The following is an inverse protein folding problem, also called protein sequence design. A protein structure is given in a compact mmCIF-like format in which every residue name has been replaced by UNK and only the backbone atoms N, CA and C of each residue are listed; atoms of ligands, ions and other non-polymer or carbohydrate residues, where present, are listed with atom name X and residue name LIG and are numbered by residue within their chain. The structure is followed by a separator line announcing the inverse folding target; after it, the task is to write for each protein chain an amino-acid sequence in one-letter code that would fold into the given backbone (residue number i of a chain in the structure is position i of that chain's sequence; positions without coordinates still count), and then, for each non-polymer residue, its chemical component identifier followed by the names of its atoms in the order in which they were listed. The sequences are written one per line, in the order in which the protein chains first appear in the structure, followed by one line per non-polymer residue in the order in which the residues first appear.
data_IF_427901568594
#
_entry.id   IF_427901568594
#
_cell.length_a   1.000
_cell.length_b   1.000
_cell.length_c   1.000
_cell.angle_alpha   90.00
_cell.angle_beta   90.00
_cell.angle_gamma   90.00
#
_symmetry.space_group_name_H-M   'P 1'
#
loop_
_entity.id
_entity.type
_entity.pdbx_description
1 polymer ?
#
# COMPACT_ATOMS: atom_id res chain seq x y z
N UNK A 1 -23.26 -5.22 3.57
CA UNK A 1 -21.97 -5.78 4.77
C UNK A 1 -20.78 -5.51 3.56
N UNK A 2 -19.34 -4.72 4.46
CA UNK A 2 -18.49 -5.19 3.50
C UNK A 2 -17.53 -5.59 3.65
N UNK A 3 -16.59 -5.58 3.39
CA UNK A 3 -15.27 -6.77 2.59
C UNK A 3 -14.45 -6.15 2.54
N UNK A 4 -13.21 -6.43 3.60
CA UNK A 4 -12.18 -5.71 3.62
C UNK A 4 -11.05 -6.86 3.45
N UNK A 5 -10.37 -7.26 2.24
CA UNK A 5 -8.89 -7.92 1.53
C UNK A 5 -8.10 -7.51 2.39
N UNK A 6 -7.06 -8.62 2.99
CA UNK A 6 -5.35 -8.01 3.03
C UNK A 6 -5.23 -7.60 4.38
N UNK A 7 -6.81 -8.32 4.85
CA UNK A 7 -6.82 -7.86 6.40
C UNK A 7 -5.61 -7.72 7.72
N UNK A 8 -4.51 -8.51 7.29
CA UNK A 8 -3.22 -9.03 8.09
C UNK A 8 -1.96 -8.09 7.12
N UNK A 9 -2.30 -7.36 6.05
CA UNK A 9 -1.28 -6.25 6.07
C UNK A 9 -1.46 -4.77 6.02
N UNK A 10 -0.60 -4.18 6.00
CA UNK A 10 -0.20 -3.14 6.29
C UNK A 10 -1.69 -2.35 5.93
N UNK A 11 -1.78 -2.10 4.65
CA UNK A 11 -2.93 -1.34 4.31
C UNK A 11 -4.30 -2.38 4.08
N UNK A 12 -4.60 -3.30 4.23
CA UNK A 12 -5.59 -3.90 4.57
C UNK A 12 -5.88 -3.38 5.93
N UNK A 13 -5.10 -3.98 7.36
CA UNK A 13 -5.70 -3.81 8.38
C UNK A 13 -5.92 -2.45 8.90
N UNK A 14 -5.18 -0.74 8.41
CA UNK A 14 -5.77 -0.02 8.38
C UNK A 14 -7.26 0.57 7.79
N UNK A 15 -7.05 -0.42 6.65
CA UNK A 15 -8.69 0.09 6.04
C UNK A 15 -9.63 -0.78 7.16
N UNK A 16 -9.42 -1.95 7.77
CA UNK A 16 -10.20 -2.50 8.71
C UNK A 16 -10.80 -1.54 9.98
N UNK A 17 -9.71 -1.14 10.14
CA UNK A 17 -9.19 -0.19 11.23
C UNK A 17 -10.64 1.24 10.96
N UNK A 18 -10.48 1.60 10.17
CA UNK A 18 -11.06 2.71 9.81
C UNK A 18 -13.01 2.44 9.49
N UNK A 19 -12.84 1.02 9.10
CA UNK A 19 -14.16 0.83 8.71
C UNK A 19 -14.60 0.36 10.03
N UNK A 20 -14.28 -0.16 10.76
CA UNK A 20 -15.15 -0.52 12.24
C UNK A 20 -15.17 0.62 12.61
N UNK A 21 -14.19 2.08 12.68
CA UNK A 21 -14.67 3.04 13.47
C UNK A 21 -15.99 3.92 12.87
N UNK A 22 -16.60 3.43 11.12
CA UNK A 22 -17.35 4.02 10.89
C UNK A 22 -19.20 3.47 11.41
N UNK A 23 -18.66 2.18 12.58
CA UNK A 23 -19.92 1.46 12.69
C UNK A 23 -20.23 0.48 11.49
N UNK A 24 -20.04 0.56 10.56
CA UNK A 24 -20.37 -0.23 9.09
C UNK A 24 -20.38 -1.78 10.06
N UNK A 25 -21.28 -2.58 8.90
CA UNK A 25 -21.02 -4.09 9.08
C UNK A 25 -20.27 -4.42 8.07
N UNK A 26 -18.56 -5.27 8.60
CA UNK A 26 -18.16 -5.62 8.32
C UNK A 26 -17.48 -6.68 8.51
N UNK A 27 -16.58 -7.33 7.40
CA UNK A 27 -16.04 -8.87 7.59
C UNK A 27 -14.36 -8.74 7.11
N UNK A 28 -13.64 -9.30 7.73
CA UNK A 28 -11.90 -9.64 7.25
C UNK A 28 -11.89 -10.48 6.61
N UNK A 29 -11.47 -10.37 5.65
CA UNK A 29 -10.20 -11.98 4.92
C UNK A 29 -8.90 -11.90 5.31
N UNK A 30 -9.11 -13.46 5.78
CA UNK A 30 -7.56 -13.72 6.16
C UNK A 30 -7.19 -14.97 5.26
N UNK A 31 -5.81 -15.35 5.14
CA UNK A 31 -5.57 -16.80 4.51
C UNK A 31 -5.76 -18.00 5.20
N UNK A 32 -5.86 -17.60 6.51
CA UNK A 32 -5.34 -18.63 7.41
C UNK A 32 -5.94 -18.74 8.73
N UNK A 33 -6.64 -19.81 9.34
CA UNK A 33 -7.25 -19.61 10.76
C UNK A 33 -6.86 -18.95 11.42
N UNK A 34 -5.79 -19.48 11.87
CA UNK A 34 -4.66 -18.46 12.80
C UNK A 34 -4.66 -17.12 12.36
N UNK A 35 -4.36 -16.71 11.56
CA UNK A 35 -4.71 -15.29 11.10
C UNK A 35 -6.06 -14.72 11.53
N UNK A 36 -7.10 -15.09 10.89
CA UNK A 36 -8.44 -14.90 11.29
C UNK A 36 -9.09 -15.44 12.89
N UNK A 37 -8.14 -16.22 13.75
CA UNK A 37 -8.14 -16.03 15.29
C UNK A 37 -7.41 -14.29 15.66
N UNK A 38 -6.96 -14.06 14.92
CA UNK A 38 -6.57 -12.95 15.50
C UNK A 38 -7.11 -11.47 15.44
N UNK A 39 -8.23 -11.82 14.68
CA UNK A 39 -9.36 -10.34 14.21
C UNK A 39 -9.60 -9.89 15.35
N UNK A 40 -10.26 -8.19 15.06
CA UNK A 40 -10.13 -7.81 15.84
C UNK A 40 -11.97 -7.53 16.34
N UNK A 41 -11.59 -7.14 17.84
CA UNK A 41 -13.09 -7.61 18.14
C UNK A 41 -14.05 -7.00 17.77
N UNK A 42 -15.33 -7.55 17.21
CA UNK A 42 -16.53 -6.76 16.74
C UNK A 42 -16.41 -7.04 15.09
N UNK A 43 -15.32 -7.66 14.78
CA UNK A 43 -14.97 -8.20 12.73
C UNK A 43 -15.24 -9.53 12.84
N UNK A 44 -16.03 -9.63 11.75
CA UNK A 44 -16.48 -11.22 11.01
C UNK A 44 -14.89 -11.77 10.48
N UNK A 45 -14.46 -12.67 11.39
CA UNK A 45 -13.27 -13.36 10.01
C UNK A 45 -14.03 -14.36 9.41
N UNK A 46 -13.76 -14.28 7.74
CA UNK A 46 -13.57 -15.24 7.63
C UNK A 46 -12.30 -15.78 6.42
N UNK A 47 -12.11 -17.05 6.62
CA UNK A 47 -10.74 -17.48 5.54
C UNK A 47 -11.30 -18.09 4.28
N UNK A 48 -10.61 -17.04 3.35
CA UNK A 48 -10.48 -17.56 2.05
C UNK A 48 -8.99 -17.30 1.99
N UNK A 49 -9.24 -17.85 -0.23
CA UNK A 49 -7.93 -17.40 -0.44
C UNK A 49 -7.63 -17.15 -1.99
N UNK A 50 -7.75 -15.74 -2.79
CA UNK A 50 -7.61 -15.76 -3.97
C UNK A 50 -7.40 -17.13 -5.11
N UNK A 51 -6.60 -17.58 -4.46
CA UNK A 51 -5.70 -18.65 -5.40
C UNK A 51 -6.87 -20.04 -5.05
N UNK A 52 -8.24 -19.92 -4.38
CA UNK A 52 -8.76 -21.13 -4.02
C UNK A 52 -10.00 -20.52 -4.03
N UNK A 53 -10.51 -20.23 -5.61
CA UNK A 53 -11.85 -20.18 -6.06
C UNK A 53 -13.15 -20.57 -5.42
N UNK A 54 -13.01 -21.32 -4.56
CA UNK A 54 -14.14 -22.10 -4.15
C UNK A 54 -14.28 -21.61 -2.61
N UNK A 55 -13.86 -21.25 -2.20
CA UNK A 55 -13.09 -20.21 -0.66
C UNK A 55 -14.01 -18.88 -1.35
N UNK A 56 -13.89 -18.43 -2.19
CA UNK A 56 -14.30 -17.13 -2.32
C UNK A 56 -15.99 -16.79 -1.95
N UNK A 57 -16.60 -17.83 -2.81
CA UNK A 57 -18.13 -17.59 -2.68
C UNK A 57 -18.88 -17.65 -1.40
N UNK A 58 -18.10 -18.98 -0.28
CA UNK A 58 -18.89 -18.38 1.06
C UNK A 58 -18.16 -17.35 2.07
N UNK A 59 -17.50 -16.41 1.27
CA UNK A 59 -16.47 -15.53 1.89
C UNK A 59 -17.42 -14.23 1.41
N UNK A 60 -18.22 -14.09 0.39
CA UNK A 60 -19.21 -12.96 -0.05
C UNK A 60 -20.37 -13.32 0.09
N UNK A 61 -20.75 -14.22 1.03
CA UNK A 61 -22.15 -14.16 1.71
C UNK A 61 -22.24 -12.77 2.15
N UNK A 62 -23.70 -12.17 1.58
CA UNK A 62 -24.05 -10.72 2.31
C UNK A 62 -22.83 -9.25 2.06
N UNK A 63 -22.44 -9.73 1.35
CA UNK A 63 -21.29 -8.57 0.83
C UNK A 63 -21.88 -7.57 0.11
N UNK A 64 -21.92 -6.26 0.36
CA UNK A 64 -22.41 -5.41 -0.94
C UNK A 64 -21.08 -5.08 -1.39
N UNK A 65 -20.25 -4.54 -0.79
CA UNK A 65 -18.91 -3.68 -0.88
C UNK A 65 -17.85 -4.55 -0.60
N UNK A 66 -16.79 -4.33 -1.39
CA UNK A 66 -15.67 -5.15 -1.02
C UNK A 66 -14.31 -3.74 -1.59
N UNK A 67 -13.64 -3.98 -0.33
CA UNK A 67 -12.21 -3.56 -0.59
C UNK A 67 -11.18 -4.43 -0.85
N UNK A 68 -10.76 -4.21 -2.10
CA UNK A 68 -9.80 -4.97 -2.70
C UNK A 68 -8.40 -4.67 -2.69
N UNK A 69 -7.19 -5.64 -2.06
CA UNK A 69 -6.05 -5.54 -2.03
C UNK A 69 -5.28 -6.56 -1.60
N UNK A 70 -4.40 -6.95 -2.74
CA UNK A 70 -3.18 -7.96 -2.56
C UNK A 70 -2.13 -7.19 -2.45
N UNK A 71 -1.35 -8.66 -2.07
CA UNK A 71 0.52 -8.73 -1.87
C UNK A 71 0.62 -8.26 -3.54
N UNK A 72 1.57 -7.54 -3.94
CA UNK A 72 2.45 -7.23 -5.26
C UNK A 72 2.92 -8.08 -5.74
N UNK A 73 2.61 -9.33 -6.04
CA UNK A 73 3.54 -10.97 -5.88
C UNK A 73 2.95 -10.91 -7.43
N UNK A 74 3.83 -11.98 -8.49
CA UNK A 74 3.85 -12.25 -10.17
C UNK A 74 2.56 -12.39 -10.27
N UNK A 75 2.12 -13.47 -9.48
CA UNK A 75 0.72 -13.82 -9.63
C UNK A 75 -0.54 -12.68 -9.12
N UNK A 76 -0.38 -11.37 -8.92
CA UNK A 76 -1.29 -10.48 -8.46
C UNK A 76 -2.54 -10.70 -9.58
N UNK A 77 -2.29 -10.78 -10.93
CA UNK A 77 -3.45 -10.20 -11.85
C UNK A 77 -4.27 -11.39 -11.88
N UNK A 78 -3.90 -12.57 -11.55
CA UNK A 78 -4.71 -13.90 -11.26
C UNK A 78 -5.15 -13.74 -10.30
N UNK A 79 -4.68 -13.46 -9.24
CA UNK A 79 -5.20 -13.66 -7.55
C UNK A 79 -6.55 -12.72 -7.95
N UNK A 80 -6.39 -11.36 -7.99
CA UNK A 80 -7.36 -10.37 -7.67
C UNK A 80 -8.60 -10.27 -9.07
N UNK A 81 -7.93 -10.84 -10.30
CA UNK A 81 -8.95 -11.80 -11.27
C UNK A 81 -9.85 -12.76 -10.92
N UNK A 82 -9.73 -13.54 -9.76
CA UNK A 82 -10.60 -14.70 -9.42
C UNK A 82 -11.49 -14.00 -8.55
N UNK A 83 -11.03 -12.79 -7.81
CA UNK A 83 -12.27 -12.24 -6.22
C UNK A 83 -12.69 -11.15 -7.11
N UNK A 84 -12.38 -10.58 -8.25
CA UNK A 84 -13.58 -9.94 -9.09
C UNK A 84 -14.30 -10.36 -9.54
N UNK A 85 -14.25 -11.48 -10.23
CA UNK A 85 -15.46 -12.49 -10.82
C UNK A 85 -15.84 -13.23 -9.88
N UNK A 86 -15.49 -13.30 -8.77
CA UNK A 86 -16.16 -13.81 -7.70
C UNK A 86 -17.38 -12.91 -6.97
N UNK A 87 -17.12 -11.87 -6.69
CA UNK A 87 -17.79 -10.39 -6.53
C UNK A 87 -18.78 -10.64 -7.54
N UNK A 88 -18.52 -10.07 -9.05
CA UNK A 88 -19.42 -10.28 -10.01
C UNK A 88 -20.70 -11.65 -9.95
N UNK A 89 -20.16 -12.50 -9.48
CA UNK A 89 -20.93 -13.73 -9.87
C UNK A 89 -22.01 -13.45 -8.11
N UNK A 90 -20.98 -13.49 -7.44
CA UNK A 90 -21.78 -12.83 -6.07
C UNK A 90 -22.94 -11.50 -5.98
N UNK A 91 -23.24 -11.12 -6.89
CA UNK A 91 -23.70 -9.62 -6.77
C UNK A 91 -23.40 -8.57 -5.85
N UNK A 92 -22.01 -8.52 -6.00
CA UNK A 92 -21.17 -7.21 -5.27
C UNK A 92 -22.16 -6.15 -5.50
N UNK A 93 -22.27 -4.82 -5.10
CA UNK A 93 -22.34 -3.48 -5.54
C UNK A 93 -21.18 -2.64 -6.10
N UNK A 94 -20.35 -3.01 -5.20
CA UNK A 94 -19.26 -1.86 -5.44
C UNK A 94 -18.14 -2.38 -4.87
N UNK A 95 -16.77 -2.20 -5.51
CA UNK A 95 -15.64 -2.66 -5.71
C UNK A 95 -14.45 -1.75 -5.12
N UNK A 96 -13.87 -0.98 -4.30
CA UNK A 96 -12.75 -0.35 -3.69
C UNK A 96 -11.27 -0.98 -4.50
N UNK A 97 -10.72 -0.82 -5.36
CA UNK A 97 -9.35 -1.55 -5.57
C UNK A 97 -8.16 -0.58 -5.39
N UNK A 98 -6.82 -1.01 -4.55
CA UNK A 98 -6.04 -0.61 -4.21
C UNK A 98 -5.24 -0.88 -5.43
N UNK A 99 -5.15 -0.10 -6.64
CA UNK A 99 -4.24 -0.29 -7.35
C UNK A 99 -2.46 0.50 -6.46
N UNK A 100 -2.01 0.98 -7.69
CA UNK A 100 -0.70 1.28 -7.42
C UNK A 100 -0.67 2.71 -8.54
N UNK A 101 0.14 4.11 -8.13
CA UNK A 101 0.80 4.60 -9.02
C UNK A 101 0.75 4.55 -10.40
N UNK A 102 0.99 5.28 -11.31
CA UNK A 102 1.34 4.51 -12.53
C UNK A 102 0.64 3.86 -13.08
N UNK A 103 -0.31 2.86 -12.60
CA UNK A 103 -0.72 2.47 -13.57
C UNK A 103 -1.25 2.45 -14.75
N UNK A 104 -1.78 3.89 -14.82
CA UNK A 104 -2.12 4.49 -16.19
C UNK A 104 -0.80 4.51 -17.20
N UNK A 105 0.22 4.81 -16.88
CA UNK A 105 0.93 4.86 -17.80
C UNK A 105 2.68 4.59 -17.54
N UNK A 106 3.01 3.59 -16.90
CA UNK A 106 3.94 2.57 -16.89
C UNK A 106 3.70 0.92 -17.16
N UNK A 107 4.77 1.05 -18.04
CA UNK A 107 4.34 -0.65 -18.41
C UNK A 107 5.22 -1.64 -18.36
N UNK A 108 6.17 -1.01 -16.89
CA UNK A 108 6.35 -2.15 -16.11
C UNK A 108 5.94 -2.57 -14.85
N UNK A 109 6.46 -4.01 -14.62
CA UNK A 109 6.54 -4.79 -13.38
C UNK A 109 5.16 -4.03 -12.58
N UNK A 110 4.78 -3.55 -11.27
CA UNK A 110 3.86 -3.27 -9.98
C UNK A 110 2.91 -2.55 -10.96
N UNK A 111 3.23 -1.62 -11.69
CA UNK A 111 2.01 -0.39 -12.17
C UNK A 111 1.07 -1.35 -13.32
N UNK A 112 2.37 -2.24 -14.05
CA UNK A 112 2.07 -3.26 -15.66
C UNK A 112 0.83 -3.99 -14.73
N UNK A 113 1.43 -4.66 -13.69
CA UNK A 113 0.06 -5.50 -12.84
C UNK A 113 -1.18 -5.14 -12.41
N UNK A 114 -0.74 -4.18 -12.03
CA UNK A 114 -2.09 -3.22 -11.19
C UNK A 114 -2.86 -2.97 -12.76
N UNK A 115 -2.19 -2.44 -13.90
CA UNK A 115 -3.16 -2.08 -14.46
C UNK A 115 -4.07 -3.04 -15.68
N UNK A 116 -3.20 -3.92 -15.66
CA UNK A 116 -4.50 -5.07 -15.65
C UNK A 116 -5.52 -5.53 -15.29
N UNK A 117 -5.56 -5.60 -14.14
CA UNK A 117 -6.49 -5.87 -12.32
C UNK A 117 -7.39 -4.31 -12.80
N UNK A 118 -7.25 -3.09 -13.23
CA UNK A 118 -8.03 -2.24 -13.28
C UNK A 118 -8.67 -2.30 -14.53
N UNK A 119 -8.01 -3.03 -15.39
CA UNK A 119 -8.77 -2.94 -17.02
C UNK A 119 -10.19 -4.48 -16.90
N UNK A 120 -9.24 -5.22 -16.03
CA UNK A 120 -10.63 -6.43 -16.05
C UNK A 120 -11.83 -5.88 -14.92
N UNK A 121 -11.46 -5.08 -13.98
CA UNK A 121 -12.57 -4.76 -13.12
C UNK A 121 -13.34 -3.46 -13.62
N UNK A 122 -13.30 -2.89 -15.03
CA UNK A 122 -13.66 -1.85 -15.45
C UNK A 122 -14.63 -2.59 -16.52
N UNK A 123 -14.07 -3.89 -17.31
CA UNK A 123 -14.79 -4.45 -17.86
C UNK A 123 -16.02 -5.52 -17.61
N UNK A 124 -16.22 -5.66 -16.31
CA UNK A 124 -17.22 -5.96 -15.06
C UNK A 124 -18.38 -5.69 -15.59
N UNK A 125 -18.61 -4.33 -15.81
CA UNK A 125 -19.96 -3.22 -15.43
C UNK A 125 -19.67 -3.36 -13.85
N UNK A 126 -19.80 -3.62 -12.85
CA UNK A 126 -19.76 -3.79 -11.53
C UNK A 126 -19.03 -2.70 -11.39
N UNK A 127 -20.00 -1.30 -10.36
CA UNK A 127 -19.68 -0.22 -9.82
C UNK A 127 -18.54 -0.21 -8.91
N UNK A 128 -17.37 0.39 -9.25
CA UNK A 128 -16.07 0.25 -8.65
C UNK A 128 -15.38 2.08 -8.79
N UNK A 129 -14.50 2.06 -7.68
CA UNK A 129 -13.22 3.14 -7.11
C UNK A 129 -12.20 2.25 -7.17
N UNK A 130 -11.25 3.00 -7.68
CA UNK A 130 -10.11 2.87 -8.17
C UNK A 130 -9.36 4.15 -7.26
N UNK A 131 -7.93 3.39 -6.21
CA UNK A 131 -7.12 4.06 -5.49
C UNK A 131 -5.59 3.77 -5.78
N UNK A 132 -5.22 4.95 -6.49
CA UNK A 132 -3.27 4.54 -6.97
C UNK A 132 -2.28 5.24 -5.88
N UNK A 133 -2.47 4.66 -4.76
CA UNK A 133 -1.85 5.33 -3.88
C UNK A 133 -0.05 4.99 -4.51
N UNK A 134 0.60 6.32 -3.84
CA UNK A 134 2.22 6.68 -4.21
C UNK A 134 3.22 5.86 -2.84
N UNK A 135 4.08 6.02 -2.81
CA UNK A 135 5.00 4.95 -1.87
C UNK A 135 4.15 5.37 -0.61
N UNK A 136 4.76 4.77 0.55
CA UNK A 136 3.69 4.60 1.97
C UNK A 136 4.70 5.22 2.97
N UNK A 137 5.12 6.24 3.58
CA UNK A 137 5.57 6.12 5.19
C UNK A 137 5.78 4.69 5.86
N UNK A 138 5.37 3.93 5.60
CA UNK A 138 5.51 2.56 6.62
C UNK A 138 6.67 1.50 5.59
N UNK A 139 7.04 2.33 4.26
CA UNK A 139 8.16 1.81 3.69
C UNK A 139 9.43 2.48 4.07
N UNK A 140 9.60 3.78 4.83
CA UNK A 140 10.31 4.03 5.20
C UNK A 140 11.43 3.17 6.40
N UNK A 141 10.33 2.66 7.36
CA UNK A 141 10.86 1.89 8.56
C UNK A 141 10.86 0.40 8.16
N UNK A 142 10.41 0.12 6.85
CA UNK A 142 10.44 -1.37 6.70
C UNK A 142 12.00 -1.68 5.58
N UNK A 143 11.97 -0.58 5.24
CA UNK A 143 13.12 -1.16 4.18
C UNK A 143 14.44 -0.04 4.73
N UNK A 144 14.34 0.93 5.53
CA UNK A 144 15.59 1.68 5.95
C UNK A 144 15.99 1.55 7.37
N UNK A 145 14.89 1.71 8.33
CA UNK A 145 15.62 1.37 9.78
C UNK A 145 16.24 0.47 10.34
N UNK A 146 16.32 -0.77 9.71
CA UNK A 146 17.46 -1.85 10.15
C UNK A 146 18.68 -1.46 9.69
N UNK A 147 19.10 -0.77 8.56
CA UNK A 147 20.65 -0.13 8.44
C UNK A 147 20.76 1.24 9.05
N UNK A 148 19.95 2.05 9.52
CA UNK A 148 19.93 3.21 10.20
C UNK A 148 20.03 2.90 11.55
N UNK A 149 19.65 2.02 12.17
CA UNK A 149 19.63 1.50 13.44
C UNK A 149 21.38 0.90 13.54
N UNK A 150 21.58 -0.24 13.08
CA UNK A 150 22.85 -0.48 12.82
C UNK A 150 24.38 0.72 12.59
N UNK A 151 23.70 1.35 11.38
CA UNK A 151 25.21 2.17 11.12
C UNK A 151 25.01 3.61 10.78
N UNK A 152 23.35 3.86 11.00
CA UNK A 152 23.19 5.51 10.60
C UNK A 152 23.21 5.70 9.01
N UNK A 153 23.47 4.59 8.33
CA UNK A 153 23.03 5.50 7.20
C UNK A 153 22.13 4.45 6.56
N UNK A 154 21.55 4.83 5.17
CA UNK A 154 20.70 3.69 4.36
C UNK A 154 21.48 4.18 2.49
N UNK A 155 20.89 3.10 1.98
CA UNK A 155 21.38 3.09 0.47
C UNK A 155 20.04 2.77 -0.45
N UNK A 156 20.56 3.84 -1.42
CA UNK A 156 19.51 3.63 -2.58
C UNK A 156 19.71 4.26 -3.73
N UNK A 157 19.47 3.79 -4.71
CA UNK A 157 19.83 4.44 -6.33
C UNK A 157 18.42 5.38 -7.00
N UNK A 158 18.22 6.33 -5.68
CA UNK A 158 16.94 7.19 -5.87
C UNK A 158 17.62 9.07 -6.41
N UNK A 159 18.99 9.01 -6.54
CA UNK A 159 19.26 10.12 -7.10
C UNK A 159 18.77 11.52 -6.00
N UNK A 160 18.33 12.46 -6.96
CA UNK A 160 17.40 13.57 -6.37
C UNK A 160 16.01 13.58 -7.18
N UNK A 161 15.48 12.56 -7.26
CA UNK A 161 14.27 12.30 -7.37
C UNK A 161 13.07 12.48 -5.84
N UNK A 162 12.21 13.09 -6.75
CA UNK A 162 11.16 13.40 -5.46
C UNK A 162 9.93 12.55 -5.31
N UNK A 163 9.58 11.93 -4.03
CA UNK A 163 8.76 10.72 -3.90
C UNK A 163 7.53 11.59 -3.52
N UNK A 164 6.68 11.15 -3.62
CA UNK A 164 5.49 12.70 -2.22
C UNK A 164 4.21 11.13 -1.67
N UNK A 165 5.62 10.74 -0.35
CA UNK A 165 5.18 9.38 0.52
C UNK A 165 3.90 9.71 1.36
N UNK A 166 2.79 8.87 1.36
CA UNK A 166 1.82 8.92 2.11
C UNK A 166 1.07 7.84 3.55
N UNK A 167 0.87 8.40 4.10
CA UNK A 167 0.38 7.25 5.33
C UNK A 167 -0.42 6.32 5.06
N UNK A 168 -0.38 5.29 5.15
CA UNK A 168 -1.32 3.91 4.97
C UNK A 168 -3.00 4.52 5.51
N UNK A 169 -2.59 5.38 6.64
CA UNK A 169 -3.87 5.66 7.78
C UNK A 169 -4.60 6.71 6.54
N UNK A 170 -4.28 7.31 5.87
CA UNK A 170 -4.93 8.26 4.78
C UNK A 170 -5.55 7.75 3.70
N UNK A 171 -4.66 6.28 3.49
CA UNK A 171 -5.79 6.20 2.46
C UNK A 171 -6.63 4.75 2.53
N UNK A 172 -6.56 4.42 4.26
CA UNK A 172 -7.90 3.93 4.48
C UNK A 172 -8.96 4.78 5.10
N UNK A 173 -8.65 5.94 5.10
CA UNK A 173 -9.70 7.14 5.23
C UNK A 173 -10.53 7.18 4.09
N UNK A 174 -9.63 7.35 3.08
CA UNK A 174 -9.82 7.19 1.65
C UNK A 174 -10.87 6.31 0.98
N UNK A 175 -10.59 4.95 1.25
CA UNK A 175 -10.64 3.55 1.33
C UNK A 175 -12.38 3.50 1.83
N UNK A 176 -12.54 4.10 3.05
CA UNK A 176 -13.82 3.69 3.54
C UNK A 176 -14.84 5.09 3.39
N UNK A 177 -14.55 5.96 2.69
CA UNK A 177 -15.11 6.72 2.34
C UNK A 177 -16.00 6.54 0.78
N UNK A 178 -14.68 5.79 0.41
CA UNK A 178 -15.54 5.15 -1.20
C UNK A 178 -16.02 3.77 -1.38
N UNK A 179 -16.10 3.38 -0.40
CA UNK A 179 -16.81 2.07 -0.40
C UNK A 179 -18.80 2.01 -0.39
N UNK A 180 -19.01 3.48 -0.55
CA UNK A 180 -20.28 3.37 -1.13
C UNK A 180 -20.55 3.87 -2.25
N UNK A 181 -21.34 3.12 -3.26
CA UNK A 181 -21.78 3.64 -4.24
C UNK A 181 -22.17 5.23 -4.51
N UNK A 182 -21.60 5.78 -5.25
CA UNK A 182 -22.21 7.12 -5.34
C UNK A 182 -20.81 8.02 -5.65
N UNK A 183 -20.95 9.17 -5.09
CA UNK A 183 -19.98 10.59 -6.47
C UNK A 183 -18.57 9.69 -6.67
N UNK A 184 -18.22 8.74 -5.98
CA UNK A 184 -16.67 8.21 -6.32
C UNK A 184 -17.04 7.12 -7.07
N UNK A 185 -18.19 6.31 -7.67
CA UNK A 185 -17.99 5.77 -8.83
C UNK A 185 -17.68 5.41 -9.91
N UNK A 186 -16.85 4.86 -10.75
CA UNK A 186 -16.25 5.05 -11.84
C UNK A 186 -15.23 5.61 -11.90
N UNK A 187 -14.69 6.10 -10.62
CA UNK A 187 -13.46 7.62 -10.52
C UNK A 187 -12.05 6.73 -9.89
N UNK A 188 -10.85 6.97 -10.43
CA UNK A 188 -9.74 6.75 -10.43
C UNK A 188 -9.50 8.07 -9.51
N UNK A 189 -7.86 7.74 -8.48
CA UNK A 189 -7.40 9.01 -8.03
C UNK A 189 -5.80 8.25 -7.74
N UNK A 190 -5.30 9.09 -7.91
CA UNK A 190 -4.10 8.89 -7.57
C UNK A 190 -4.16 9.52 -6.13
N UNK A 191 -3.49 9.02 -5.37
CA UNK A 191 -2.93 9.35 -4.03
C UNK A 191 -1.84 9.70 -3.69
N UNK A 192 -1.12 10.92 -3.34
CA UNK A 192 -0.11 11.60 -2.99
C UNK A 192 -0.20 12.09 -1.74
N UNK A 193 1.18 12.09 -1.05
CA UNK A 193 1.19 12.61 0.34
C UNK A 193 1.45 14.23 0.03
N UNK A 194 1.10 15.09 1.02
CA UNK A 194 1.50 16.41 1.16
C UNK A 194 2.48 17.04 0.85
N UNK A 195 3.96 16.55 0.87
CA UNK A 195 5.39 16.85 0.96
C UNK A 195 5.64 15.95 -0.52
N UNK A 196 6.88 16.05 -1.16
CA UNK A 196 7.64 15.54 -1.98
C UNK A 196 9.08 15.43 -1.63
N UNK A 197 9.43 14.61 -1.44
CA UNK A 197 10.52 14.49 -0.49
C UNK A 197 11.99 13.82 -1.59
N UNK A 198 12.93 14.23 -1.79
CA UNK A 198 14.34 13.48 -1.78
C UNK A 198 14.43 12.41 -0.82
N UNK A 199 15.17 11.89 -1.06
CA UNK A 199 15.73 10.33 0.01
C UNK A 199 16.84 11.18 0.77
N UNK A 200 17.92 12.72 0.79
CA UNK A 200 18.30 13.31 1.24
C UNK A 200 17.48 14.16 2.18
N UNK A 201 16.67 14.72 1.62
CA UNK A 201 15.58 15.07 2.92
C UNK A 201 15.06 14.64 3.74
N UNK A 202 14.76 13.13 3.10
CA UNK A 202 14.26 11.92 4.19
C UNK A 202 14.86 11.75 5.27
N UNK A 203 16.40 11.56 5.00
CA UNK A 203 17.52 11.64 5.67
C UNK A 203 18.30 12.28 6.93
N UNK A 204 17.16 14.02 6.30
CA UNK A 204 17.43 14.77 7.24
C UNK A 204 16.45 15.13 8.76
N UNK A 205 15.33 14.40 7.92
CA UNK A 205 13.51 14.53 8.90
C UNK A 205 13.81 13.29 9.81
N UNK A 206 14.78 12.26 9.55
CA UNK A 206 14.93 10.67 10.03
C UNK A 206 15.97 11.95 11.00
N UNK A 207 17.30 12.40 10.72
CA UNK A 207 18.26 12.31 12.18
C UNK A 207 17.71 13.66 13.25
N UNK A 208 16.35 14.44 12.50
CA UNK A 208 16.13 14.93 13.83
C UNK A 208 14.83 14.33 14.50
N UNK A 209 14.53 13.16 13.84
CA UNK A 209 13.77 12.26 14.77
C UNK A 209 14.49 11.43 15.46
N UNK A 210 15.42 10.67 15.13
CA UNK A 210 16.32 9.70 15.42
C UNK A 210 17.33 9.98 16.80
N UNK A 211 17.67 11.85 17.07
CA UNK A 211 18.60 12.27 17.62
C UNK A 211 19.82 11.85 17.38
N UNK A 212 20.34 11.93 15.97
CA UNK A 212 21.77 11.42 15.40
C UNK A 212 21.55 11.96 13.93
N UNK A 213 23.09 11.82 13.67
CA UNK A 213 22.88 11.92 12.12
C UNK A 213 22.57 10.22 11.32
N UNK A 214 21.53 10.73 10.47
CA UNK A 214 21.67 9.82 9.62
C UNK A 214 22.03 9.81 8.18
N UNK A 215 22.29 9.37 7.65
CA UNK A 215 22.65 9.57 6.22
C UNK A 215 22.30 9.13 4.55
N UNK A 216 21.72 9.44 3.96
CA UNK A 216 21.40 8.84 2.75
C UNK A 216 22.80 8.71 1.63
N UNK A 217 23.20 7.52 1.31
CA UNK A 217 24.00 7.30 -0.01
C UNK A 217 23.33 6.74 -1.08
N UNK A 218 23.53 7.58 -1.85
CA UNK A 218 23.35 7.35 -3.34
C UNK A 218 24.02 5.98 -4.06
N UNK A 219 23.85 5.14 -4.51
CA UNK A 219 24.85 3.92 -5.18
C UNK A 219 23.97 3.88 -6.41
N UNK A 220 24.91 3.22 -7.39
CA UNK A 220 24.15 2.88 -8.70
C UNK A 220 23.60 1.92 -8.48
N UNK A 221 22.62 1.55 -9.52
CA UNK A 221 21.48 1.03 -9.73
C UNK A 221 21.59 -0.78 -9.39
N UNK A 222 22.91 -0.79 -10.38
CA UNK A 222 23.50 -2.24 -10.13
C UNK A 222 23.67 -2.53 -9.05
N UNK A 223 24.93 -1.31 -8.24
CA UNK A 223 24.87 -2.24 -6.73
C UNK A 223 24.25 -2.60 -5.75
N UNK A 224 22.83 -1.72 -6.12
CA UNK A 224 21.76 -2.07 -5.31
C UNK A 224 20.82 -3.22 -5.95
N UNK A 225 20.88 -3.35 -6.64
CA UNK A 225 20.50 -4.74 -7.54
C UNK A 225 21.08 -6.32 -6.82
N UNK A 226 22.42 -6.31 -6.86
CA UNK A 226 23.61 -6.81 -6.54
C UNK A 226 22.95 -7.41 -5.01
N UNK A 227 23.00 -6.17 -3.89
CA UNK A 227 22.95 -6.02 -2.59
C UNK A 227 21.31 -6.37 -2.53
N UNK A 228 20.66 -6.62 -2.69
CA UNK A 228 19.34 -7.50 -2.89
C UNK A 228 19.49 -8.68 -2.90
N UNK A 229 19.61 -8.68 -4.34
CA UNK A 229 19.97 -10.85 -4.30
C UNK A 229 21.11 -10.89 -3.73
N UNK A 230 21.81 -10.90 -3.14
CA UNK A 230 22.84 -11.43 -1.84
C UNK A 230 22.34 -11.19 -0.46
N UNK A 231 21.31 -10.56 0.12
CA UNK A 231 20.49 -10.41 0.77
C UNK A 231 19.20 -11.00 0.72
N UNK A 232 19.06 -12.14 -0.64
CA UNK A 232 18.18 -12.98 -0.36
C UNK A 232 17.31 -12.87 -1.09
N UNK A 233 16.87 -11.37 -1.82
CA UNK A 233 15.60 -11.57 -2.31
C UNK A 233 15.30 -11.79 -3.28
N UNK A 234 13.94 -12.37 -3.74
CA UNK A 234 13.91 -13.26 -4.69
C UNK A 234 13.75 -12.18 -6.05
N UNK A 235 14.86 -12.94 -7.38
CA UNK A 235 14.80 -12.21 -8.78
C UNK A 235 13.64 -10.87 -9.32
N UNK A 236 12.35 -11.74 -9.02
CA UNK A 236 11.57 -10.99 -9.73
C UNK A 236 11.09 -9.97 -8.71
N UNK A 237 11.32 -9.98 -7.24
CA UNK A 237 11.25 -8.74 -6.65
C UNK A 237 12.10 -7.63 -6.63
N UNK A 238 13.28 -8.00 -6.83
CA UNK A 238 14.28 -7.00 -7.43
C UNK A 238 14.00 -6.46 -8.61
N UNK A 239 13.87 -7.26 -9.26
CA UNK A 239 13.73 -6.32 -11.04
C UNK A 239 12.33 -5.72 -10.75
N UNK A 240 11.41 -5.89 -10.00
CA UNK A 240 10.39 -5.17 -9.80
C UNK A 240 10.40 -4.13 -9.17
N UNK A 241 11.30 -3.89 -7.92
CA UNK A 241 11.85 -3.05 -7.22
C UNK A 241 12.33 -1.82 -7.70
N UNK A 242 13.18 -2.23 -8.61
CA UNK A 242 14.13 -1.51 -9.83
C UNK A 242 13.23 -0.97 -10.69
N UNK A 243 12.69 -1.36 -10.97
CA UNK A 243 11.54 -0.73 -12.34
C UNK A 243 10.83 0.27 -11.33
N UNK A 244 10.36 0.14 -10.43
CA UNK A 244 9.97 1.24 -9.52
C UNK A 244 11.26 2.30 -9.58
N UNK A 245 12.04 1.86 -9.10
CA UNK A 245 12.81 3.22 -9.26
C UNK A 245 13.55 4.22 -9.97
N UNK A 246 13.56 3.59 -11.42
CA UNK A 246 12.98 4.22 -12.26
C UNK A 246 11.54 5.26 -12.64
N UNK A 247 10.96 4.45 -12.58
CA UNK A 247 9.84 5.24 -12.55
C UNK A 247 9.45 6.56 -11.96
N UNK A 248 10.35 6.13 -10.60
CA UNK A 248 10.57 7.74 -9.70
C UNK A 248 11.59 8.74 -9.92
N UNK A 249 12.84 8.18 -10.21
CA UNK A 249 13.76 8.73 -10.68
C UNK A 249 13.58 9.75 -12.42
N UNK A 250 12.77 8.91 -13.25
CA UNK A 250 11.83 9.54 -14.40
C UNK A 250 10.91 11.45 -13.55
N UNK A 251 10.99 10.97 -12.73
CA UNK A 251 10.22 12.71 -12.49
C UNK A 251 8.35 12.43 -11.99
N UNK A 252 8.06 10.80 -11.86
CA UNK A 252 6.89 10.54 -11.93
C UNK A 252 6.09 10.38 -10.53
N UNK A 253 7.12 10.33 -9.59
CA UNK A 253 6.74 10.32 -8.09
C UNK A 253 6.38 10.95 -6.96
N UNK A 254 6.61 12.81 -7.76
CA UNK A 254 6.76 13.78 -6.78
C UNK A 254 5.55 14.66 -6.93
N UNK A 255 4.51 14.07 -7.50
CA UNK A 255 3.12 15.17 -7.70
C UNK A 255 3.10 15.31 -6.38
N UNK A 256 2.81 16.45 -5.90
CA UNK A 256 1.33 16.77 -4.47
C UNK A 256 0.32 17.65 -5.52
N UNK A 257 -0.84 16.96 -4.83
CA UNK A 257 -2.07 17.42 -5.36
C UNK A 257 -2.92 17.81 -4.36
N UNK A 258 -4.34 18.17 -4.73
CA UNK A 258 -5.46 17.99 -3.66
C UNK A 258 -6.42 16.95 -3.21
N UNK A 259 -6.04 15.80 -3.95
CA UNK A 259 -6.75 14.68 -4.59
C UNK A 259 -7.08 13.77 -2.89
N UNK A 260 -6.05 13.78 -2.58
CA UNK A 260 -5.95 13.02 -0.90
C UNK A 260 -6.81 13.71 0.01
N UNK A 261 -6.31 15.37 0.29
CA UNK A 261 -6.57 16.14 1.05
C UNK A 261 -8.06 16.68 0.80
N UNK A 262 -8.80 16.23 0.14
CA UNK A 262 -10.26 16.54 -0.34
C UNK A 262 -10.86 14.97 -0.20
N UNK A 263 -10.55 14.32 -0.61
CA UNK A 263 -10.74 12.56 -0.19
C UNK A 263 -10.86 12.53 1.46
N UNK A 264 -9.99 12.66 1.42
CA UNK A 264 -9.72 12.11 3.19
C UNK A 264 -10.62 13.58 4.02
N UNK A 265 -11.03 14.85 3.62
CA UNK A 265 -11.43 15.81 4.50
C UNK A 265 -10.99 16.41 5.61
N UNK A 266 -9.30 16.30 5.63
CA UNK A 266 -8.33 16.81 6.27
C UNK A 266 -6.86 16.58 5.62
N UNK A 267 -6.12 17.96 6.50
CA UNK A 267 -5.05 17.52 6.11
C UNK A 267 -3.97 15.60 6.23
N UNK A 268 -3.70 15.59 5.17
CA UNK A 268 -2.94 14.48 5.34
C UNK A 268 -1.75 14.34 6.00
N UNK A 269 -1.43 13.09 6.68
CA UNK A 269 -0.49 12.57 7.74
C UNK A 269 1.05 13.13 6.92
N UNK A 270 1.50 13.91 7.69
CA UNK A 270 3.08 14.44 7.23
C UNK A 270 3.81 13.06 7.58
N UNK A 271 5.15 13.64 6.54
CA UNK A 271 6.44 12.30 7.05
C UNK A 271 7.14 12.77 8.35
N UNK A 272 7.31 14.28 9.22
CA UNK A 272 7.78 14.42 9.85
C UNK A 272 6.47 13.93 11.56
N UNK A 273 5.48 14.40 10.84
CA UNK A 273 4.43 13.70 12.42
C UNK A 273 4.54 12.01 12.29
N UNK A 274 4.93 11.25 11.07
CA UNK A 274 4.98 9.53 11.18
C UNK A 274 6.19 9.39 11.54
N UNK A 275 7.37 10.34 11.16
CA UNK A 275 8.63 9.65 11.96
C UNK A 275 8.72 10.18 13.12
N UNK A 276 7.83 11.10 14.06
CA UNK A 276 7.57 10.90 15.43
C UNK A 276 7.29 10.26 15.84
N UNK A 277 5.79 9.58 15.63
CA UNK A 277 5.29 8.57 16.11
C UNK A 277 6.59 7.13 16.27
N UNK A 278 6.92 7.00 15.27
CA UNK A 278 8.09 5.88 14.91
C UNK A 278 9.73 6.20 15.09
N UNK A 279 9.95 7.59 16.24
CA UNK A 279 10.98 7.85 16.31
C UNK A 279 11.87 6.52 16.78
N UNK A 280 11.44 5.37 17.40
CA UNK A 280 12.23 4.87 18.67
C UNK A 280 12.58 3.71 17.23
N UNK A 281 12.03 3.21 16.39
CA UNK A 281 12.36 2.50 14.81
C UNK A 281 13.56 3.24 13.90
N UNK A 282 14.33 3.98 14.75
CA UNK A 282 15.43 4.69 13.74
C UNK A 282 16.68 5.05 15.04
N UNK A 283 16.43 4.46 15.99
CA UNK A 283 17.26 4.55 17.30
C UNK A 283 18.33 3.40 17.15
N UNK A 284 19.38 3.98 17.62
CA UNK A 284 20.26 2.90 17.74
C UNK A 284 20.22 1.84 18.97
N UNK A 285 19.90 0.73 19.00
CA UNK A 285 20.11 0.06 20.37
C UNK A 285 21.21 0.15 21.06
N UNK A 286 20.57 0.68 22.50
CA UNK A 286 21.99 0.77 22.89
C UNK A 286 22.40 0.10 23.38
N UNK A 287 23.56 -0.36 23.18
CA UNK A 287 24.53 -1.84 23.71
C UNK A 287 24.40 -1.64 25.19
N UNK A 288 23.61 -3.29 25.06
CA UNK A 288 22.98 -3.44 26.68
C UNK A 288 24.08 -3.19 27.34
N UNK A 289 24.04 -2.80 28.91
CA UNK A 289 24.46 -2.41 29.48
C UNK A 289 24.97 -3.92 30.41
#
# INVERSE_FOLDING_TARGET
MILVTGASGNVGKAVLNEVARTGAKHKAMYRSANEAAKAPAGTQAVVADFAKKETLAPALRDVEAVYLVCSPIPDLVQLETNMIDACVTAGVKHIVLNSALGAGDYAKSYPSWHRKVEDKLKSTGISFTILQPNSFHQNVVAFFAPSIRALGVFYSSMRDARVSFLDVRDIAVAAAKTLAPGEHSGKTYELNGPEALTYAELAEKISKQAGRPVQYVDIPIEAQRKAMLEQGMPGWQVDALIDLQEYYTSGRGGAVDQALPKLVGRAPITMDRFLAEFAGEFRSQAAGA
#
